data_IF_619999155844
#
_entry.id   IF_619999155844
#
_cell.length_a   1.000
_cell.length_b   1.000
_cell.length_c   1.000
_cell.angle_alpha   90.00
_cell.angle_beta   90.00
_cell.angle_gamma   90.00
#
_symmetry.space_group_name_H-M   'P 1'
#
loop_
_entity.id
_entity.type
_entity.pdbx_description
1 polymer ?
#
# COMPACT_ATOMS: atom_id res chain seq x y z
N UNK A 1 14.81 3.18 11.63
CA UNK A 1 13.58 4.02 10.48
C UNK A 1 14.15 5.99 10.56
N UNK A 2 13.93 6.06 9.66
CA UNK A 2 13.98 7.29 8.93
C UNK A 2 13.23 8.46 10.11
N UNK A 3 14.25 9.78 9.86
CA UNK A 3 13.24 10.82 10.95
C UNK A 3 11.93 10.65 10.35
N UNK A 4 10.65 11.71 10.96
CA UNK A 4 9.65 12.11 10.45
C UNK A 4 9.73 12.55 9.42
N UNK A 5 10.57 13.57 9.36
CA UNK A 5 10.80 14.77 8.41
C UNK A 5 11.14 14.37 7.38
N UNK A 6 11.37 13.11 7.31
CA UNK A 6 12.44 12.78 5.82
C UNK A 6 11.42 11.71 5.13
N UNK A 7 10.44 11.19 5.64
CA UNK A 7 8.83 10.01 5.56
C UNK A 7 8.48 10.88 4.20
N UNK A 8 8.33 9.96 3.45
CA UNK A 8 7.86 10.35 1.88
C UNK A 8 6.74 8.99 1.75
N UNK A 9 5.83 9.83 0.94
CA UNK A 9 4.15 8.97 0.58
C UNK A 9 3.84 9.81 -0.75
N UNK A 10 4.00 8.93 -1.72
CA UNK A 10 3.19 9.26 -2.61
C UNK A 10 1.63 8.78 -2.86
N UNK A 11 0.68 9.51 -3.22
CA UNK A 11 -0.40 9.26 -3.87
C UNK A 11 -1.07 9.64 -4.77
N UNK A 12 -1.35 8.23 -5.56
CA UNK A 12 -1.05 8.16 -6.75
C UNK A 12 -2.64 7.84 -7.69
N UNK A 13 -2.93 7.51 -8.52
CA UNK A 13 -3.57 6.56 -9.70
C UNK A 13 -2.93 5.53 -10.67
N UNK A 14 -3.69 4.37 -10.59
CA UNK A 14 -3.27 3.71 -11.96
C UNK A 14 -3.75 3.71 -12.98
N UNK A 15 -2.76 3.72 -13.81
CA UNK A 15 -3.16 3.99 -15.29
C UNK A 15 -3.03 2.90 -15.95
N UNK A 16 -3.41 2.76 -17.65
CA UNK A 16 -2.84 1.90 -18.42
C UNK A 16 -1.27 2.35 -18.77
N UNK A 17 -0.70 1.24 -19.11
CA UNK A 17 0.52 1.11 -19.78
C UNK A 17 0.78 1.93 -21.05
N UNK A 18 1.81 3.34 -21.27
CA UNK A 18 1.85 4.15 -22.43
C UNK A 18 0.75 5.26 -22.31
N UNK A 19 -0.03 5.66 -20.60
CA UNK A 19 0.09 7.09 -20.44
C UNK A 19 0.62 7.87 -20.88
N UNK A 20 -0.04 8.75 -21.22
CA UNK A 20 1.06 10.11 -21.77
C UNK A 20 0.37 10.82 -20.38
N UNK A 21 1.46 11.67 -19.70
CA UNK A 21 1.59 12.41 -18.58
C UNK A 21 1.57 14.08 -18.89
N UNK A 22 1.74 14.26 -20.51
CA UNK A 22 1.57 15.51 -20.36
C UNK A 22 2.80 16.62 -19.71
N UNK A 23 3.82 15.67 -19.23
CA UNK A 23 5.27 15.99 -19.02
C UNK A 23 4.95 16.34 -17.90
N UNK A 24 3.78 15.74 -16.88
CA UNK A 24 4.35 15.84 -15.48
C UNK A 24 5.19 14.64 -14.86
N UNK A 25 6.09 15.00 -14.71
CA UNK A 25 7.08 14.52 -13.43
C UNK A 25 6.66 13.98 -12.35
N UNK A 26 6.40 12.08 -12.70
CA UNK A 26 5.35 11.45 -12.09
C UNK A 26 4.90 9.85 -12.26
N UNK A 27 5.23 9.79 -13.45
CA UNK A 27 5.16 8.38 -13.66
C UNK A 27 5.97 7.49 -12.89
N UNK A 28 5.19 6.20 -12.15
CA UNK A 28 6.09 5.56 -11.25
C UNK A 28 5.95 4.28 -12.26
N UNK A 29 6.19 3.11 -12.05
CA UNK A 29 6.36 1.57 -12.10
C UNK A 29 6.03 0.76 -10.81
N UNK A 30 5.19 0.28 -9.67
CA UNK A 30 4.92 -0.61 -9.37
C UNK A 30 5.50 -1.75 -9.34
N UNK A 31 6.80 -2.37 -9.25
CA UNK A 31 7.33 -3.62 -9.52
C UNK A 31 6.83 -4.71 -9.43
N UNK A 32 6.40 -5.71 -10.21
CA UNK A 32 5.96 -6.79 -9.80
C UNK A 32 6.58 -8.02 -9.03
N UNK A 33 5.96 -8.81 -8.28
CA UNK A 33 6.80 -10.11 -7.71
C UNK A 33 5.46 -10.10 -6.67
N UNK A 34 6.20 -11.93 -5.71
CA UNK A 34 4.89 -11.87 -4.37
C UNK A 34 5.21 -10.64 -3.37
N UNK A 35 3.64 -10.19 -2.87
CA UNK A 35 3.42 -9.38 -1.82
C UNK A 35 2.59 -10.07 -1.10
N UNK A 36 2.52 -9.74 0.22
CA UNK A 36 1.51 -10.18 1.28
C UNK A 36 0.68 -8.87 0.74
N UNK A 37 -0.61 -9.60 0.79
CA UNK A 37 -1.70 -8.83 0.53
C UNK A 37 -2.91 -8.70 1.95
N UNK A 38 -2.86 -7.65 2.69
CA UNK A 38 -3.50 -7.38 3.65
C UNK A 38 -5.08 -7.28 3.70
N UNK A 39 -6.00 -7.53 3.69
CA UNK A 39 -7.33 -6.73 3.29
C UNK A 39 -8.14 -6.41 4.69
N UNK A 40 -8.89 -5.06 4.77
CA UNK A 40 -9.03 -4.33 5.97
C UNK A 40 -10.20 -3.83 5.23
N UNK A 41 -11.38 -3.89 6.38
CA UNK A 41 -12.65 -2.52 6.09
C UNK A 41 -12.48 -1.51 7.85
N UNK A 42 -12.00 -0.22 7.08
CA UNK A 42 -11.63 0.64 8.35
C UNK A 42 -11.67 2.11 8.58
N UNK A 43 -12.36 2.27 9.41
CA UNK A 43 -13.19 3.68 9.86
C UNK A 43 -11.48 4.24 9.81
N UNK A 44 -11.84 5.73 9.47
CA UNK A 44 -10.99 6.59 8.89
C UNK A 44 -9.86 6.93 10.48
N UNK A 45 -9.62 6.44 11.27
CA UNK A 45 -8.66 6.18 12.64
C UNK A 45 -8.03 4.88 12.42
N UNK A 46 -8.75 4.19 11.60
CA UNK A 46 -7.99 2.80 12.31
C UNK A 46 -6.90 1.78 11.44
N UNK A 47 -6.12 3.20 10.66
CA UNK A 47 -5.20 2.99 9.89
C UNK A 47 -4.09 2.57 10.35
N UNK A 48 -3.66 3.59 11.25
CA UNK A 48 -2.20 2.71 11.99
C UNK A 48 -2.27 0.69 13.02
N UNK A 49 -3.89 0.83 13.59
CA UNK A 49 -3.57 -0.46 13.84
C UNK A 49 -3.49 -1.34 12.65
N UNK A 50 -4.23 -1.01 11.31
CA UNK A 50 -4.39 -1.80 10.38
C UNK A 50 -3.13 -1.98 9.74
N UNK A 51 -2.16 -1.53 9.80
CA UNK A 51 -0.58 -1.36 9.74
C UNK A 51 0.33 -2.48 10.43
N UNK A 52 0.05 -2.47 11.94
CA UNK A 52 0.62 -2.75 12.89
C UNK A 52 0.65 -3.88 12.78
N UNK A 53 -0.87 -4.60 12.43
CA UNK A 53 -1.49 -5.74 12.34
C UNK A 53 -0.99 -6.62 11.31
N UNK A 54 -0.65 -6.35 9.89
CA UNK A 54 -0.18 -6.56 8.76
C UNK A 54 1.62 -6.63 9.08
N UNK A 55 1.99 -6.01 9.45
CA UNK A 55 3.01 -6.55 10.33
C UNK A 55 3.73 -7.16 10.72
N UNK A 56 2.78 -7.41 11.97
CA UNK A 56 2.59 -8.30 13.37
C UNK A 56 2.40 -9.74 12.05
N UNK A 57 1.78 -10.02 11.43
CA UNK A 57 1.41 -11.52 10.80
C UNK A 57 2.61 -11.20 9.84
N UNK A 58 3.28 -10.52 9.12
CA UNK A 58 4.47 -10.92 8.33
C UNK A 58 5.52 -11.60 9.06
N UNK A 59 6.17 -10.65 10.46
CA UNK A 59 6.75 -11.07 11.11
C UNK A 59 6.33 -12.78 11.79
N UNK A 60 5.24 -13.11 12.00
CA UNK A 60 4.77 -13.98 12.45
C UNK A 60 4.84 -15.46 11.44
N UNK A 61 4.79 -14.59 10.05
CA UNK A 61 4.60 -15.94 8.85
C UNK A 61 6.11 -16.30 8.44
N UNK A 62 7.09 -16.11 9.21
CA UNK A 62 8.27 -16.34 8.63
C UNK A 62 8.73 -15.88 7.11
N UNK A 63 7.87 -15.08 6.10
CA UNK A 63 8.40 -14.61 5.12
C UNK A 63 9.26 -13.24 5.02
N UNK A 64 10.62 -12.82 4.23
CA UNK A 64 11.22 -12.26 3.78
C UNK A 64 10.84 -11.42 3.52
N UNK A 65 10.85 -9.83 3.55
CA UNK A 65 10.07 -8.06 3.74
C UNK A 65 11.03 -7.98 1.73
N UNK A 66 10.99 -7.44 1.26
CA UNK A 66 11.31 -7.02 -0.04
C UNK A 66 11.75 -5.64 0.65
N UNK A 67 12.91 -5.15 0.11
CA UNK A 67 13.44 -3.69 0.02
C UNK A 67 12.38 -2.44 -1.09
N UNK A 68 11.52 -2.97 -1.36
CA UNK A 68 10.41 -2.60 -2.31
C UNK A 68 9.61 -1.41 -1.31
N UNK A 69 8.82 -0.78 -1.97
CA UNK A 69 8.25 0.25 -1.41
C UNK A 69 6.84 -0.81 -0.96
N UNK A 70 5.89 -0.34 0.31
CA UNK A 70 4.78 -0.90 0.44
C UNK A 70 3.99 0.02 0.11
N UNK A 71 2.57 -0.46 0.18
CA UNK A 71 1.70 0.21 -0.29
C UNK A 71 0.43 0.50 0.31
N UNK A 72 -0.53 1.18 0.20
CA UNK A 72 -2.15 0.59 -0.20
C UNK A 72 -2.88 0.77 -1.12
N UNK A 73 -4.11 0.10 -1.12
CA UNK A 73 -4.75 -0.28 -2.79
C UNK A 73 -6.23 0.25 -1.98
N UNK A 74 -6.75 1.30 -2.28
CA UNK A 74 -8.16 1.94 -1.80
C UNK A 74 -9.47 1.37 -2.98
N UNK A 75 -10.21 0.52 -2.43
CA UNK A 75 -11.00 0.11 -3.53
C UNK A 75 -12.33 1.18 -3.40
N UNK A 76 -12.71 1.72 -2.27
CA UNK A 76 -13.88 2.61 -2.59
C UNK A 76 -13.51 4.06 -1.85
N UNK A 77 -14.03 5.35 -2.14
CA UNK A 77 -14.25 6.14 -1.85
C UNK A 77 -15.86 6.13 -0.53
N UNK A 78 -14.90 6.03 1.02
CA UNK A 78 -15.68 6.45 2.01
C UNK A 78 -16.21 7.32 1.93
N UNK A 79 -16.30 8.70 1.69
CA UNK A 79 -16.77 9.68 1.59
C UNK A 79 -17.97 10.19 1.16
N UNK A 80 -18.66 8.64 0.12
CA UNK A 80 -19.75 8.63 -0.90
C UNK A 80 -20.59 7.68 -0.50
N UNK A 81 -19.66 6.50 0.59
CA UNK A 81 -20.21 5.37 0.56
C UNK A 81 -21.06 5.26 1.51
N UNK A 82 -22.02 4.74 1.93
CA UNK A 82 -23.43 4.86 2.66
C UNK A 82 -22.57 4.27 4.40
N UNK A 83 -21.86 3.42 4.73
CA UNK A 83 -21.22 2.99 5.93
C UNK A 83 -20.04 4.03 5.87
N UNK A 84 -19.65 5.05 5.56
CA UNK A 84 -18.23 5.78 5.52
C UNK A 84 -17.04 4.67 6.35
N UNK A 85 -16.54 3.55 5.83
CA UNK A 85 -15.61 2.78 5.64
C UNK A 85 -14.89 3.43 4.86
N UNK A 86 -13.17 2.41 4.86
CA UNK A 86 -12.09 2.58 3.73
C UNK A 86 -12.22 1.08 3.63
N UNK A 87 -12.24 0.42 2.35
CA UNK A 87 -12.01 -1.32 1.91
C UNK A 87 -10.61 -1.38 1.15
N UNK A 88 -9.21 -1.57 2.01
CA UNK A 88 -8.16 -1.22 1.39
C UNK A 88 -6.84 -2.44 2.19
N UNK A 89 -6.72 -2.98 1.08
CA UNK A 89 -5.21 -3.45 0.66
C UNK A 89 -4.41 -2.88 1.30
N UNK A 90 -3.31 -3.48 2.63
CA UNK A 90 -2.41 -3.18 2.73
C UNK A 90 -1.39 -4.39 2.11
N UNK A 91 -0.41 -3.95 0.65
CA UNK A 91 0.52 -4.49 0.16
C UNK A 91 2.00 -4.58 0.76
N UNK A 92 2.91 -5.81 1.45
CA UNK A 92 3.99 -5.91 1.55
C UNK A 92 4.49 -6.62 0.41
N UNK A 93 5.46 -5.87 0.28
CA UNK A 93 6.52 -6.88 -1.23
C UNK A 93 7.34 -7.99 -0.27
N UNK A 94 7.38 -9.00 -0.31
CA UNK A 94 7.66 -10.29 -0.37
C UNK A 94 9.58 -10.48 -1.16
N UNK A 95 10.34 -10.88 -0.18
CA UNK A 95 11.51 -11.68 -0.97
C UNK A 95 11.00 -13.20 -1.78
N UNK A 96 11.27 -13.63 -3.15
CA UNK A 96 11.31 -14.30 -3.85
C UNK A 96 12.05 -15.99 -2.63
N UNK A 97 11.25 -16.77 -2.62
CA UNK A 97 11.93 -18.06 -1.72
C UNK A 97 12.60 -18.67 -3.46
N UNK A 98 13.99 -19.19 -3.23
CA UNK A 98 14.72 -19.44 -3.98
C UNK A 98 14.32 -20.96 -3.85
#
# INVERSE_FOLDING_TARGET
MAPPEKCRTDACVAVPPGTDTDGVDGLQVISGGPYAVCGFKLDPDDFTRAWEEAFVWLVSSGYPCDDKPCFEMYHNNATVYPEGKWNVDICIPLKRKR
#
